data_IF_696666164148
#
_entry.id   IF_696666164148
#
_cell.length_a   1.000
_cell.length_b   1.000
_cell.length_c   1.000
_cell.angle_alpha   90.00
_cell.angle_beta   90.00
_cell.angle_gamma   90.00
#
_symmetry.space_group_name_H-M   'P 1'
#
loop_
_entity.id
_entity.type
_entity.pdbx_description
1 polymer ?
#
# COMPACT_ATOMS: atom_id res chain seq x y z
N UNK A 1 -7.86 -21.48 4.86
CA UNK A 1 -8.74 -20.11 4.61
C UNK A 1 -7.68 -19.12 5.04
N UNK A 2 -7.37 -18.32 3.64
CA UNK A 2 -6.55 -17.42 4.04
C UNK A 2 -7.57 -16.22 4.71
N UNK A 3 -7.34 -15.78 5.66
CA UNK A 3 -8.31 -15.02 6.40
C UNK A 3 -7.74 -13.43 5.76
N UNK A 4 -8.25 -13.02 4.77
CA UNK A 4 -7.71 -11.82 4.42
C UNK A 4 -8.47 -10.47 5.38
N UNK A 5 -7.44 -10.00 6.39
CA UNK A 5 -8.03 -8.88 7.20
C UNK A 5 -8.34 -7.43 6.75
N UNK A 6 -9.73 -6.90 6.72
CA UNK A 6 -9.95 -5.36 5.90
C UNK A 6 -9.90 -4.21 7.46
N UNK A 7 -9.11 -2.89 6.92
CA UNK A 7 -9.21 -2.02 7.39
C UNK A 7 -9.48 -0.88 7.22
N UNK A 8 -9.55 0.39 7.71
CA UNK A 8 -9.97 1.69 7.40
C UNK A 8 -8.28 2.58 7.65
N UNK A 9 -7.81 3.23 6.83
CA UNK A 9 -6.71 4.44 7.47
C UNK A 9 -7.29 5.72 6.72
N UNK A 10 -7.59 6.81 8.04
CA UNK A 10 -7.85 7.93 7.29
C UNK A 10 -6.44 9.06 7.62
N UNK A 11 -6.60 9.63 6.30
CA UNK A 11 -5.81 10.60 6.81
C UNK A 11 -5.84 11.98 5.68
N UNK A 12 -4.55 13.06 5.75
CA UNK A 12 -5.26 14.07 4.39
C UNK A 12 -4.62 13.73 3.35
N UNK A 13 -5.09 14.50 2.11
CA UNK A 13 -4.31 13.81 0.88
C UNK A 13 -3.81 15.22 0.65
N UNK A 14 -3.78 15.13 -1.14
CA UNK A 14 -2.58 16.00 -1.69
C UNK A 14 -3.72 17.73 -1.63
N UNK A 15 -5.00 17.83 -1.39
CA UNK A 15 -5.77 18.83 -1.28
C UNK A 15 -6.18 19.20 0.10
N UNK A 16 -5.08 18.78 0.84
CA UNK A 16 -5.91 18.91 2.25
C UNK A 16 -6.72 18.78 3.02
N UNK A 17 -7.34 17.82 2.50
CA UNK A 17 -9.32 16.95 2.30
C UNK A 17 -8.51 15.84 3.08
N UNK A 18 -9.75 15.68 4.22
CA UNK A 18 -9.85 13.69 4.77
C UNK A 18 -10.60 13.06 3.51
N UNK A 19 -9.08 12.19 3.59
CA UNK A 19 -9.39 10.96 2.57
C UNK A 19 -9.58 9.95 3.50
N UNK A 20 -9.80 8.27 2.64
CA UNK A 20 -9.76 6.95 2.67
C UNK A 20 -8.70 6.44 2.05
N UNK A 21 -8.42 5.63 2.94
CA UNK A 21 -7.53 4.41 2.35
C UNK A 21 -8.06 2.96 2.74
N UNK A 22 -8.80 2.00 1.96
CA UNK A 22 -9.26 0.63 2.79
C UNK A 22 -8.07 0.05 2.43
N UNK A 23 -7.52 -0.66 3.25
CA UNK A 23 -7.02 -1.87 3.32
C UNK A 23 -7.17 -3.25 3.25
N UNK A 24 -6.68 -4.03 2.44
CA UNK A 24 -6.47 -5.04 3.16
C UNK A 24 -5.28 -5.97 3.32
N UNK A 25 -5.31 -6.94 4.18
CA UNK A 25 -4.24 -7.53 4.31
C UNK A 25 -4.19 -9.16 4.07
N UNK A 26 -3.22 -9.52 3.61
CA UNK A 26 -3.14 -11.43 3.18
C UNK A 26 -1.86 -11.62 4.01
N UNK A 27 -2.03 -11.67 5.18
CA UNK A 27 -0.69 -12.16 6.12
C UNK A 27 -0.17 -13.45 5.64
N UNK A 28 -0.76 -14.25 4.80
CA UNK A 28 -0.08 -15.89 4.17
C UNK A 28 0.47 -15.28 3.11
N UNK A 29 0.44 -14.45 2.15
CA UNK A 29 1.43 -14.03 1.28
C UNK A 29 2.09 -13.21 1.71
N UNK A 30 2.11 -12.38 2.59
CA UNK A 30 3.02 -11.14 2.85
C UNK A 30 2.28 -10.08 2.55
N UNK A 31 1.29 -9.62 1.71
CA UNK A 31 0.89 -8.62 0.78
C UNK A 31 -0.32 -7.68 1.34
N UNK A 32 0.33 -6.57 1.46
CA UNK A 32 -0.82 -5.52 1.28
C UNK A 32 -1.17 -4.58 0.61
N UNK A 33 -2.57 -4.83 0.25
CA UNK A 33 -3.32 -4.40 -0.78
C UNK A 33 -4.21 -3.21 -0.54
N UNK A 34 -3.41 -1.56 -1.07
CA UNK A 34 -3.90 -0.36 -0.60
C UNK A 34 -5.01 0.19 -1.68
N UNK A 35 -6.15 0.40 -1.42
CA UNK A 35 -7.16 0.97 -2.43
C UNK A 35 -7.34 2.30 -1.47
N UNK A 36 -6.64 3.28 -2.67
CA UNK A 36 -6.61 4.95 -2.22
C UNK A 36 -7.02 5.78 -3.43
N UNK A 37 -8.27 6.09 -3.00
CA UNK A 37 -9.13 6.97 -4.35
C UNK A 37 -9.07 7.95 -3.95
N UNK A 38 -8.60 8.64 -2.80
CA UNK A 38 -8.40 9.71 -2.38
C UNK A 38 -7.06 10.70 -2.75
N UNK A 39 -5.95 9.71 -3.10
CA UNK A 39 -4.61 9.99 -2.96
C UNK A 39 -3.94 10.17 -1.78
N UNK A 40 -4.15 9.76 -0.82
CA UNK A 40 -3.95 9.80 0.75
C UNK A 40 -2.52 9.63 0.42
N UNK A 41 -2.31 8.28 0.22
CA UNK A 41 -0.82 7.63 0.17
C UNK A 41 -0.68 7.33 -1.03
N UNK A 42 -0.22 8.50 -2.07
CA UNK A 42 -0.02 7.95 -3.63
C UNK A 42 1.21 7.91 -3.46
N UNK A 43 2.09 6.99 -4.46
CA UNK A 43 3.73 7.17 -4.91
C UNK A 43 3.57 8.26 -5.82
N UNK A 44 4.52 8.74 -5.49
CA UNK A 44 5.29 10.09 -6.01
C UNK A 44 6.43 9.66 -7.22
N UNK A 45 6.33 10.69 -8.04
CA UNK A 45 7.45 10.45 -8.82
C UNK A 45 8.78 11.68 -8.55
N UNK A 46 9.68 11.02 -8.12
CA UNK A 46 11.23 11.52 -8.12
C UNK A 46 11.82 11.73 -9.17
N UNK A 47 11.82 13.20 -9.83
CA UNK A 47 12.51 13.58 -10.94
C UNK A 47 13.98 13.79 -10.54
N UNK A 48 14.57 13.38 -9.54
CA UNK A 48 16.02 13.62 -9.38
C UNK A 48 16.79 12.05 -9.49
N UNK A 49 15.91 11.00 -9.60
CA UNK A 49 15.88 9.80 -9.94
C UNK A 49 15.97 8.74 -10.71
N UNK A 50 14.35 9.31 -11.28
CA UNK A 50 13.78 9.38 -12.62
C UNK A 50 12.65 7.97 -12.02
N UNK A 51 12.30 7.83 -10.71
CA UNK A 51 11.93 6.91 -10.14
C UNK A 51 10.16 7.03 -9.62
N UNK A 52 9.71 6.37 -9.16
CA UNK A 52 8.72 6.25 -7.85
C UNK A 52 9.00 6.00 -6.89
N UNK A 53 8.49 7.05 -6.16
CA UNK A 53 9.09 6.73 -4.27
C UNK A 53 7.45 6.70 -3.69
N UNK A 54 7.94 6.30 -2.21
CA UNK A 54 6.26 6.41 -0.93
C UNK A 54 6.57 7.78 -0.83
N UNK A 55 5.72 8.09 -0.37
CA UNK A 55 5.78 9.77 0.31
C UNK A 55 5.57 9.76 1.47
N UNK A 56 5.38 10.86 2.66
CA UNK A 56 5.56 10.81 3.79
C UNK A 56 4.59 10.18 4.63
N UNK A 57 3.12 10.73 3.83
CA UNK A 57 1.91 9.77 3.84
C UNK A 57 1.72 8.28 4.15
N UNK A 58 2.44 7.47 3.23
CA UNK A 58 2.55 6.34 3.17
C UNK A 58 3.45 6.02 4.47
N UNK A 59 4.45 6.43 4.63
CA UNK A 59 5.24 6.40 6.23
C UNK A 59 4.89 6.87 7.25
N UNK A 60 3.43 7.64 7.42
CA UNK A 60 2.67 7.39 8.60
C UNK A 60 1.65 6.40 8.94
N UNK A 61 0.96 6.11 7.40
CA UNK A 61 0.61 5.65 7.75
C UNK A 61 1.06 3.93 8.08
N UNK A 62 1.91 3.33 7.72
CA UNK A 62 2.51 2.26 7.89
C UNK A 62 3.04 2.40 9.46
N UNK A 63 3.56 3.53 9.73
CA UNK A 63 4.12 3.78 11.27
C UNK A 63 2.71 3.33 11.85
N UNK A 64 1.29 3.86 11.68
CA UNK A 64 -0.13 3.53 12.62
C UNK A 64 -0.18 2.06 12.53
N UNK A 65 -0.38 1.57 11.00
CA UNK A 65 -0.38 0.17 10.92
C UNK A 65 0.34 -0.78 11.63
N UNK A 66 2.09 -0.29 11.53
CA UNK A 66 2.79 -1.35 12.52
C UNK A 66 2.80 -1.44 13.88
N UNK A 67 2.01 -0.30 14.60
CA UNK A 67 1.20 -0.45 15.74
C UNK A 67 0.26 -0.90 16.04
N UNK A 68 -0.83 -0.93 14.97
CA UNK A 68 -1.37 -1.96 15.21
C UNK A 68 -1.58 -3.12 14.39
N UNK A 69 -0.61 -3.40 13.71
CA UNK A 69 -1.12 -4.92 13.31
C UNK A 69 -0.72 -6.30 14.36
N UNK A 70 -1.70 -5.97 15.16
CA UNK A 70 -1.78 -7.20 16.01
C UNK A 70 -0.24 -7.22 17.13
N UNK A 71 -0.47 -7.01 18.38
CA UNK A 71 0.10 -6.47 19.87
C UNK A 71 1.68 -7.68 19.82
N UNK A 72 1.74 -8.98 18.91
CA UNK A 72 2.67 -9.75 19.71
C UNK A 72 3.48 -10.88 18.08
N UNK A 73 4.08 -10.35 17.18
CA UNK A 73 4.77 -11.54 16.59
C UNK A 73 5.81 -11.36 15.67
N UNK A 74 6.28 -9.60 15.54
CA UNK A 74 7.89 -9.53 14.88
C UNK A 74 8.26 -8.33 15.93
N UNK A 75 8.45 -8.27 17.04
CA UNK A 75 9.40 -7.86 17.87
C UNK A 75 10.48 -7.38 17.14
N UNK A 76 11.27 -8.53 16.64
CA UNK A 76 12.69 -7.85 16.17
C UNK A 76 13.29 -7.51 15.17
N UNK A 77 12.40 -6.53 14.31
CA UNK A 77 12.27 -5.91 13.22
C UNK A 77 11.87 -4.50 13.36
N UNK A 78 12.62 -3.36 12.86
CA UNK A 78 12.53 -2.32 12.98
C UNK A 78 11.45 -2.31 11.66
N UNK A 79 10.85 -0.91 11.71
CA UNK A 79 9.94 -0.18 10.95
C UNK A 79 9.96 -0.75 9.17
N UNK A 80 11.31 -0.28 9.19
CA UNK A 80 12.15 -0.07 7.84
C UNK A 80 11.81 -1.63 7.17
N UNK A 81 12.98 -2.55 8.21
CA UNK A 81 12.49 -3.71 7.48
C UNK A 81 10.82 -4.48 7.30
N UNK A 82 10.19 -3.86 8.24
CA UNK A 82 8.93 -4.69 8.23
C UNK A 82 8.17 -4.25 7.00
N UNK A 83 8.20 -3.02 6.94
CA UNK A 83 7.79 -2.21 5.29
C UNK A 83 8.49 -2.59 4.16
N UNK A 84 9.81 -3.14 4.27
CA UNK A 84 10.89 -4.13 3.13
C UNK A 84 10.22 -5.21 3.05
N UNK A 85 10.22 -5.73 4.03
CA UNK A 85 9.68 -7.58 4.10
C UNK A 85 8.17 -7.47 3.59
N UNK A 86 7.56 -6.66 3.37
CA UNK A 86 6.01 -6.81 3.03
C UNK A 86 6.04 -6.55 1.00
N UNK A 87 5.42 -6.87 0.57
CA UNK A 87 4.95 -6.55 -0.91
C UNK A 87 3.57 -5.53 -0.85
N UNK A 88 3.44 -4.23 -0.75
CA UNK A 88 2.69 -3.53 -1.06
C UNK A 88 1.86 -2.83 -2.69
N UNK A 89 0.72 -3.43 -2.89
CA UNK A 89 0.13 -3.32 -3.68
C UNK A 89 -0.79 -1.90 -3.53
N UNK A 90 -0.45 -0.50 -4.72
CA UNK A 90 -1.89 0.56 -4.52
C UNK A 90 -2.57 0.72 -5.73
N UNK A 91 -3.35 0.63 -5.13
CA UNK A 91 -5.34 1.03 -6.59
C UNK A 91 -5.10 2.00 -6.50
N UNK A 92 -4.79 2.98 -6.95
CA UNK A 92 -5.13 4.37 -7.32
C UNK A 92 -5.37 4.87 -8.97
N UNK A 93 -6.83 5.72 -8.96
CA UNK A 93 -7.68 6.17 -9.89
C UNK A 93 -6.77 5.81 -11.37
N UNK A 94 -7.16 4.95 -12.16
CA UNK A 94 -5.65 4.64 -13.18
C UNK A 94 -4.45 4.40 -13.60
N UNK A 95 -4.44 3.90 -11.70
CA UNK A 95 -2.97 3.21 -12.24
C UNK A 95 -2.87 2.14 -10.81
N UNK A 96 -2.03 1.45 -11.11
CA UNK A 96 -1.23 0.34 -10.07
C UNK A 96 0.20 0.60 -9.97
N UNK A 97 0.74 0.54 -8.55
CA UNK A 97 2.00 0.34 -8.46
C UNK A 97 1.84 -0.85 -7.21
N UNK A 98 3.44 -1.05 -7.81
CA UNK A 98 3.73 -2.15 -6.71
C UNK A 98 5.09 -1.21 -5.93
N UNK A 99 5.43 -2.08 -4.51
CA UNK A 99 6.51 -1.56 -3.96
C UNK A 99 6.60 -2.76 -3.12
N UNK A 100 8.29 -3.18 -3.71
CA UNK A 100 8.74 -4.53 -2.59
C UNK A 100 10.38 -4.10 -3.10
N UNK A 101 10.72 -4.88 -1.44
CA UNK A 101 12.10 -4.91 -1.19
C UNK A 101 12.87 -3.10 -1.23
N UNK A 102 11.79 -2.01 -1.38
CA UNK A 102 12.25 -0.72 -0.98
C UNK A 102 11.88 0.00 -2.40
N UNK A 103 11.56 -0.50 -3.67
CA UNK A 103 11.50 -0.03 -4.51
C UNK A 103 9.84 0.07 -5.41
N UNK A 104 9.30 0.99 -5.47
CA UNK A 104 8.15 1.26 -6.44
C UNK A 104 8.33 1.14 -7.88
N UNK A 105 7.71 -0.02 -8.47
CA UNK A 105 7.07 0.10 -9.96
C UNK A 105 5.66 0.31 -10.20
N UNK A 106 5.36 1.05 -11.31
CA UNK A 106 4.50 1.48 -12.05
C UNK A 106 3.99 0.49 -12.54
N UNK A 107 2.46 -0.97 -12.25
CA UNK A 107 2.27 -1.95 -13.28
C UNK A 107 1.29 -1.43 -14.16
N UNK A 108 1.28 -1.10 -15.37
CA UNK A 108 0.42 -0.45 -16.14
C UNK A 108 -0.08 -1.84 -17.01
N UNK A 109 0.44 -2.94 -16.84
CA UNK A 109 -0.39 -4.08 -17.58
C UNK A 109 -1.13 -4.99 -16.35
N UNK A 110 -2.22 -4.60 -16.18
CA UNK A 110 -3.75 -5.23 -15.79
C UNK A 110 -3.70 -6.51 -16.10
N UNK A 111 -3.07 -6.99 -17.74
CA UNK A 111 -4.18 -7.90 -18.53
C UNK A 111 -3.65 -9.68 -17.83
N UNK A 112 -2.38 -9.44 -16.56
CA UNK A 112 -2.17 -10.58 -16.10
C UNK A 112 -2.10 -10.19 -14.78
N UNK A 113 -3.66 -10.27 -13.74
CA UNK A 113 -3.84 -9.78 -12.71
C UNK A 113 -3.62 -10.76 -11.74
N UNK A 114 -2.48 -11.86 -12.13
CA UNK A 114 -2.38 -13.12 -11.27
C UNK A 114 -1.79 -12.26 -9.89
N UNK A 115 -2.60 -12.70 -8.76
CA UNK A 115 -1.84 -11.73 -7.28
C UNK A 115 -2.26 -10.50 -7.13
N UNK A 116 -3.54 -9.67 -8.09
CA UNK A 116 -4.20 -8.75 -7.22
C UNK A 116 -5.47 -9.02 -6.98
N UNK A 117 -5.81 -7.63 -5.59
CA UNK A 117 -7.19 -8.22 -5.31
C UNK A 117 -8.31 -8.00 -5.58
N UNK A 118 -8.69 -8.87 -6.29
CA UNK A 118 -9.56 -8.99 -7.42
C UNK A 118 -10.84 -7.70 -7.26
N UNK A 119 -11.26 -7.44 -6.00
CA UNK A 119 -12.00 -6.59 -5.19
C UNK A 119 -11.43 -4.70 -5.14
N UNK A 120 -10.78 -4.72 -5.63
CA UNK A 120 -9.88 -3.57 -5.84
C UNK A 120 -9.34 -3.12 -7.00
N UNK A 121 -9.10 -3.70 -7.78
CA UNK A 121 -8.79 -4.28 -9.42
C UNK A 121 -9.83 -3.85 -9.77
N UNK A 122 -11.03 -4.72 -10.08
CA UNK A 122 -12.61 -4.02 -10.70
C UNK A 122 -13.10 -2.93 -10.67
N UNK A 123 -12.69 -2.21 -9.19
CA UNK A 123 -12.95 -0.61 -9.68
C UNK A 123 -12.18 0.02 -9.92
N UNK A 124 -10.98 -0.34 -10.42
CA UNK A 124 -9.87 0.68 -10.79
C UNK A 124 -10.09 0.52 -12.69
N UNK A 125 -10.75 -0.60 -12.84
CA UNK A 125 -10.79 -0.51 -14.41
C UNK A 125 -12.34 -0.38 -15.02
#
# INVERSE_FOLDING_TARGET
>A
MSSIFEIEYRGLNIFDEIGVVEIAIDNDSKVIHLYDQNQVVPPEYDFSTKSYVVNDSFINMTKVLYNKYFFSNNHDKNLNEWVKGITWIFYIPGKVFKFENGVVKKIIEIHNVENLYEKYVLRIL
#
